data_IF_310291210098
#
_entry.id   IF_310291210098
#
_cell.length_a   1.000
_cell.length_b   1.000
_cell.length_c   1.000
_cell.angle_alpha   90.00
_cell.angle_beta   90.00
_cell.angle_gamma   90.00
#
_symmetry.space_group_name_H-M   'P 1'
#
loop_
_entity.id
_entity.type
_entity.pdbx_description
1 polymer ?
#
# COMPACT_ATOMS: atom_id res chain seq x y z
N UNK A 1 -11.94 52.60 -1.07
CA UNK A 1 -12.09 50.74 -2.06
C UNK A 1 -10.72 51.27 -3.07
N UNK A 2 -9.54 49.95 -2.78
CA UNK A 2 -8.63 49.76 -3.61
C UNK A 2 -8.15 48.43 -3.11
N UNK A 3 -8.12 47.21 -3.23
CA UNK A 3 -7.68 45.96 -2.81
C UNK A 3 -5.93 46.32 -3.16
N UNK A 4 -5.07 46.09 -2.00
CA UNK A 4 -4.39 44.67 -2.29
C UNK A 4 -3.72 43.91 -1.93
N UNK A 5 -3.48 42.25 -2.82
CA UNK A 5 -2.92 41.08 -2.14
C UNK A 5 -1.50 41.27 -2.43
N UNK A 6 -0.57 40.70 -1.34
CA UNK A 6 0.94 39.74 -1.33
C UNK A 6 1.40 39.84 -0.17
N UNK A 7 1.87 38.33 0.38
CA UNK A 7 1.76 37.36 -0.82
C UNK A 7 2.33 35.75 0.67
N UNK A 8 1.61 35.43 0.22
CA UNK A 8 2.02 33.75 1.24
C UNK A 8 3.55 33.37 0.66
N UNK A 9 4.57 33.54 1.20
CA UNK A 9 5.42 33.18 0.67
C UNK A 9 5.63 31.67 0.41
N UNK A 10 5.91 31.11 -0.87
CA UNK A 10 5.51 29.36 -0.83
C UNK A 10 6.66 29.08 -0.07
N UNK A 11 6.76 28.31 0.97
CA UNK A 11 6.94 27.18 1.39
C UNK A 11 8.36 26.22 0.11
N UNK A 12 9.44 27.14 -0.08
CA UNK A 12 10.09 26.49 -1.30
C UNK A 12 10.52 24.85 -0.73
N UNK A 13 9.59 24.00 -1.16
CA UNK A 13 9.75 22.94 -0.77
C UNK A 13 10.75 21.85 -2.35
N UNK A 14 12.37 22.37 -1.40
CA UNK A 14 13.19 21.77 -1.61
C UNK A 14 12.79 20.04 -2.53
N UNK A 15 13.18 19.96 -3.53
CA UNK A 15 13.18 18.57 -4.70
C UNK A 15 14.31 18.10 -3.62
N UNK A 16 13.97 17.24 -2.31
CA UNK A 16 14.30 16.32 -2.19
C UNK A 16 14.52 15.21 -3.40
N UNK A 17 15.63 15.39 -4.04
CA UNK A 17 16.06 14.24 -4.99
C UNK A 17 15.69 12.75 -4.11
N UNK A 18 15.01 11.92 -4.32
CA UNK A 18 14.49 10.64 -4.01
C UNK A 18 15.82 9.92 -4.68
N UNK A 19 16.80 9.96 -4.14
CA UNK A 19 17.85 8.72 -4.66
C UNK A 19 17.60 7.47 -4.39
N UNK A 20 16.98 6.90 -5.21
CA UNK A 20 16.38 5.60 -5.12
C UNK A 20 17.97 4.70 -4.89
N UNK A 21 17.61 4.31 -3.93
CA UNK A 21 19.10 3.12 -3.35
C UNK A 21 18.35 1.68 -3.20
N UNK A 22 18.38 0.93 -4.32
CA UNK A 22 18.54 -0.40 -4.52
C UNK A 22 19.17 -1.07 -3.12
N UNK A 23 19.36 -1.49 -2.54
CA UNK A 23 19.91 -2.47 -1.44
C UNK A 23 19.57 -3.92 -2.15
N UNK A 24 20.20 -4.63 -2.67
CA UNK A 24 20.20 -5.54 -3.12
C UNK A 24 20.63 -6.87 -2.04
N UNK A 25 19.58 -7.54 -1.73
CA UNK A 25 20.08 -8.46 -0.06
C UNK A 25 19.39 -10.06 -1.43
N UNK A 26 20.12 -10.82 -0.86
CA UNK A 26 19.56 -12.48 -1.55
C UNK A 26 18.32 -12.83 -0.38
N UNK A 27 17.49 -12.42 -0.41
CA UNK A 27 15.75 -13.02 0.09
C UNK A 27 14.98 -14.17 -0.51
N UNK A 28 15.06 -14.80 0.55
CA UNK A 28 13.63 -15.79 -0.05
C UNK A 28 12.25 -15.20 0.40
N UNK A 29 12.03 -14.20 1.04
CA UNK A 29 11.04 -13.51 1.95
C UNK A 29 10.33 -12.45 0.80
N UNK A 30 9.29 -12.57 0.39
CA UNK A 30 8.61 -11.18 -0.62
C UNK A 30 8.08 -10.52 0.31
N UNK A 31 7.09 -10.32 1.16
CA UNK A 31 6.49 -10.00 2.23
C UNK A 31 6.55 -10.50 3.72
N UNK A 32 6.19 -9.69 4.64
CA UNK A 32 5.74 -10.43 5.95
C UNK A 32 4.60 -9.19 6.89
N UNK A 33 3.82 -8.69 5.83
CA UNK A 33 3.15 -7.81 6.62
C UNK A 33 1.34 -8.34 6.11
N UNK A 34 0.21 -7.88 6.21
CA UNK A 34 -1.20 -8.08 5.88
C UNK A 34 -0.91 -7.92 4.21
N UNK A 35 -1.04 -8.29 3.50
CA UNK A 35 -1.56 -8.52 2.23
C UNK A 35 -3.25 -7.58 1.58
N UNK A 36 -3.46 -6.90 0.19
CA UNK A 36 -4.32 -6.03 0.24
C UNK A 36 -5.20 -6.83 -0.90
N UNK A 37 -6.22 -6.75 -0.25
CA UNK A 37 -7.43 -7.77 -1.33
C UNK A 37 -7.55 -6.87 -2.71
N UNK A 38 -7.56 -7.33 -4.01
CA UNK A 38 -7.49 -6.83 -5.21
C UNK A 38 -9.19 -6.20 -5.47
N UNK A 39 -9.88 -6.94 -5.05
CA UNK A 39 -11.45 -6.62 -5.19
C UNK A 39 -12.08 -5.06 -4.36
N UNK A 40 -11.42 -5.44 -2.80
CA UNK A 40 -12.08 -4.20 -1.74
C UNK A 40 -10.96 -3.82 -1.16
N UNK A 41 -9.38 -3.59 -1.34
CA UNK A 41 -8.69 -3.08 -0.56
C UNK A 41 -8.45 -3.47 1.14
N UNK A 42 -9.00 -4.93 1.31
CA UNK A 42 -9.50 -5.06 2.76
C UNK A 42 -8.00 -5.71 3.19
N UNK A 43 -7.41 -5.34 4.34
CA UNK A 43 -5.99 -5.87 4.89
C UNK A 43 -6.71 -7.59 5.22
N UNK A 44 -5.91 -8.16 4.20
CA UNK A 44 -5.86 -9.58 4.84
C UNK A 44 -4.70 -10.40 5.47
N UNK A 45 -4.73 -11.21 5.96
CA UNK A 45 -3.47 -11.97 7.22
C UNK A 45 -3.16 -13.07 6.61
N UNK A 46 -2.10 -13.33 5.95
CA UNK A 46 -1.48 -14.73 5.41
C UNK A 46 -1.60 -15.99 6.43
N UNK A 47 -1.82 -15.35 8.15
CA UNK A 47 -1.70 -16.43 8.94
C UNK A 47 -0.11 -16.42 9.55
N UNK A 48 0.21 -17.30 10.29
CA UNK A 48 1.32 -17.70 11.35
C UNK A 48 2.41 -18.93 10.11
N UNK A 49 1.88 -19.45 9.05
CA UNK A 49 2.73 -20.13 8.52
C UNK A 49 3.27 -19.41 7.11
N UNK A 50 4.72 -19.36 6.74
CA UNK A 50 4.83 -18.94 5.25
C UNK A 50 3.86 -19.46 4.26
N UNK A 51 3.56 -18.79 3.38
CA UNK A 51 2.95 -19.20 2.18
C UNK A 51 3.61 -18.68 0.82
N UNK A 52 3.29 -19.88 -0.31
CA UNK A 52 4.50 -19.23 -1.64
C UNK A 52 3.52 -18.80 -2.69
N UNK A 53 4.06 -17.64 -3.56
CA UNK A 53 3.48 -17.00 -4.05
C UNK A 53 2.08 -18.00 -4.94
N UNK A 54 1.73 -19.49 -5.46
CA UNK A 54 1.40 -20.05 -5.96
C UNK A 54 -0.32 -20.73 -4.86
N UNK A 55 0.24 -20.32 -4.05
CA UNK A 55 -0.79 -21.22 -2.62
C UNK A 55 -1.93 -20.46 -2.84
N UNK A 56 -3.58 -20.51 -2.44
CA UNK A 56 -4.77 -19.81 -2.77
C UNK A 56 -4.85 -19.44 -1.50
N UNK A 57 -5.21 -18.36 -1.40
CA UNK A 57 -5.57 -17.43 -0.46
C UNK A 57 -6.81 -16.85 -1.16
N UNK A 58 -8.20 -16.36 0.28
CA UNK A 58 -9.31 -15.87 0.69
C UNK A 58 -9.42 -14.67 1.38
N UNK A 59 -10.05 -13.08 0.81
CA UNK A 59 -10.68 -12.13 1.69
C UNK A 59 -11.61 -12.76 2.66
N UNK A 60 -11.39 -12.53 3.77
CA UNK A 60 -12.48 -12.72 4.51
C UNK A 60 -13.60 -11.05 5.04
N UNK A 61 -12.99 -10.43 4.29
CA UNK A 61 -14.27 -9.46 3.89
C UNK A 61 -15.22 -9.34 2.49
N UNK A 62 -14.57 -9.62 1.82
CA UNK A 62 -15.58 -9.99 0.30
C UNK A 62 -15.67 -11.08 -0.40
N UNK A 63 -14.63 -11.91 0.17
CA UNK A 63 -14.40 -13.29 -0.55
C UNK A 63 -14.05 -13.73 -1.23
N UNK A 64 -13.41 -12.68 -2.17
CA UNK A 64 -12.47 -12.85 -3.32
C UNK A 64 -11.75 -14.13 -2.81
N UNK A 65 -11.15 -15.04 -4.00
CA UNK A 65 -10.36 -16.11 -3.90
C UNK A 65 -9.35 -16.34 -4.86
N UNK A 66 -7.94 -16.36 -4.51
CA UNK A 66 -6.84 -15.93 -6.02
C UNK A 66 -5.41 -16.55 -5.46
N UNK A 67 -4.43 -16.46 -6.13
CA UNK A 67 -2.85 -16.91 -5.14
C UNK A 67 -2.64 -15.75 -4.32
N UNK A 68 -1.88 -16.36 -3.72
CA UNK A 68 -1.02 -15.06 -2.83
C UNK A 68 -0.36 -14.01 -3.45
N UNK A 69 -0.03 -14.22 -4.66
CA UNK A 69 1.23 -13.04 -5.65
C UNK A 69 -0.25 -11.96 -6.22
N UNK A 70 -1.62 -12.68 -6.12
CA UNK A 70 -2.27 -11.85 -6.97
C UNK A 70 -2.76 -10.63 -5.50
N UNK A 71 -2.31 -10.61 -4.44
CA UNK A 71 -2.64 -9.81 -3.75
C UNK A 71 -1.24 -9.60 -2.96
N UNK A 72 -0.48 -9.46 -3.34
CA UNK A 72 1.46 -8.74 -3.15
C UNK A 72 1.09 -7.41 -4.47
N UNK A 73 0.11 -6.94 -5.46
CA UNK A 73 -0.25 -6.13 -6.24
C UNK A 73 -0.37 -4.67 -5.86
N UNK A 74 0.44 -3.68 -5.30
CA UNK A 74 0.20 -2.36 -5.59
C UNK A 74 -0.38 -2.16 -6.75
N UNK A 75 -1.20 -2.53 -7.40
CA UNK A 75 -2.10 -1.92 -8.53
C UNK A 75 -2.10 -0.20 -8.72
N UNK A 76 -1.41 -0.14 -9.43
CA UNK A 76 -1.58 1.51 -9.63
C UNK A 76 -2.87 2.14 -9.12
N UNK A 77 -3.20 2.90 -8.62
CA UNK A 77 -2.43 3.44 -7.42
C UNK A 77 -1.88 2.95 -6.18
N UNK A 78 -0.90 3.40 -5.33
CA UNK A 78 0.07 2.36 -4.39
C UNK A 78 -0.53 3.30 -3.40
N UNK A 79 -1.73 3.75 -3.68
CA UNK A 79 -2.37 4.47 -2.03
C UNK A 79 -2.43 3.42 -0.56
N UNK A 80 -1.72 4.09 0.53
CA UNK A 80 -1.60 2.89 1.27
C UNK A 80 -2.84 2.52 1.87
N UNK A 81 -3.73 0.95 2.10
CA UNK A 81 -4.94 0.90 2.46
C UNK A 81 -5.58 1.71 3.15
N UNK A 82 -6.48 2.41 3.10
CA UNK A 82 -7.16 3.26 3.60
C UNK A 82 -8.75 2.43 4.57
N UNK A 83 -8.39 2.55 6.02
CA UNK A 83 -9.24 1.75 6.30
C UNK A 83 -9.96 2.59 7.15
N UNK A 84 -11.11 2.89 6.81
CA UNK A 84 -12.57 3.62 7.92
C UNK A 84 -12.82 3.07 8.57
N UNK A 85 -12.19 2.95 10.01
CA UNK A 85 -12.76 3.02 11.60
C UNK A 85 -14.12 3.51 10.96
N UNK A 86 -15.17 2.62 11.31
CA UNK A 86 -16.47 3.50 11.52
C UNK A 86 -17.07 2.89 13.30
N UNK A 87 -16.74 3.86 14.45
CA UNK A 87 -16.67 3.71 15.73
C UNK A 87 -18.26 4.09 16.00
N UNK A 88 -19.66 3.33 16.50
CA UNK A 88 -20.95 3.57 16.94
C UNK A 88 -20.61 4.08 18.30
#
# INVERSE_FOLDING_TARGET
MAFHRDGADPIGGERVGRTHQEIRVRSRVVAAATLACPSCDAPVAPGERALTPAEPIQCPFCGEAGRVRDFLSLAAPTRPAHVEIRIR
#
